data_IF_359525818519
#
_entry.id   IF_359525818519
#
_cell.length_a   1.000
_cell.length_b   1.000
_cell.length_c   1.000
_cell.angle_alpha   90.00
_cell.angle_beta   90.00
_cell.angle_gamma   90.00
#
_symmetry.space_group_name_H-M   'P 1'
#
loop_
_entity.id
_entity.type
_entity.pdbx_description
1 polymer ?
#
# COMPACT_ATOMS: atom_id res chain seq x y z
N UNK A 1 -35.53 -78.72 -25.09
CA UNK A 1 -36.61 -78.38 -23.27
C UNK A 1 -35.99 -76.99 -22.72
N UNK A 2 -36.66 -76.32 -22.31
CA UNK A 2 -37.51 -76.07 -21.21
C UNK A 2 -36.68 -75.65 -20.27
N UNK A 3 -36.52 -74.71 -19.53
CA UNK A 3 -37.52 -73.83 -19.18
C UNK A 3 -36.88 -72.16 -18.09
N UNK A 4 -37.31 -71.09 -19.07
CA UNK A 4 -36.70 -70.13 -17.76
C UNK A 4 -37.59 -69.55 -17.08
N UNK A 5 -36.98 -69.14 -15.52
CA UNK A 5 -37.14 -68.38 -15.01
C UNK A 5 -36.53 -67.21 -14.28
N UNK A 6 -37.22 -66.31 -14.53
CA UNK A 6 -36.91 -64.58 -13.79
C UNK A 6 -36.93 -64.34 -12.87
N UNK A 7 -35.94 -64.20 -11.97
CA UNK A 7 -36.36 -63.99 -10.78
C UNK A 7 -35.62 -62.32 -10.71
N UNK A 8 -36.74 -61.73 -10.35
CA UNK A 8 -36.99 -60.22 -10.11
C UNK A 8 -36.54 -59.51 -8.66
N UNK A 9 -35.25 -59.06 -8.82
CA UNK A 9 -34.51 -58.64 -6.99
C UNK A 9 -34.97 -56.91 -7.71
N UNK A 10 -36.19 -56.64 -6.45
CA UNK A 10 -36.02 -55.18 -6.47
C UNK A 10 -34.84 -54.61 -5.66
N UNK A 11 -34.29 -53.31 -6.09
CA UNK A 11 -33.03 -52.25 -5.67
C UNK A 11 -33.93 -51.59 -5.26
N UNK A 12 -33.69 -51.71 -3.70
CA UNK A 12 -33.94 -50.41 -2.97
C UNK A 12 -32.75 -49.02 -3.17
N UNK A 13 -33.58 -47.64 -3.58
CA UNK A 13 -32.60 -47.01 -4.15
C UNK A 13 -32.99 -46.27 -2.42
N UNK A 14 -31.39 -46.03 -1.77
CA UNK A 14 -31.13 -45.36 -1.27
C UNK A 14 -30.65 -44.01 -1.32
N UNK A 15 -31.45 -43.13 -1.37
CA UNK A 15 -31.14 -41.80 -1.62
C UNK A 15 -30.14 -40.63 -0.59
N UNK A 16 -28.50 -40.98 -0.83
CA UNK A 16 -27.99 -40.51 -0.36
C UNK A 16 -28.20 -39.13 -0.39
N UNK A 17 -28.31 -37.93 0.45
CA UNK A 17 -28.78 -36.17 1.09
C UNK A 17 -27.34 -36.01 0.64
N UNK A 18 -26.75 -35.78 -0.33
CA UNK A 18 -25.25 -35.18 0.39
C UNK A 18 -25.51 -33.60 0.41
N UNK A 19 -25.64 -33.81 1.62
CA UNK A 19 -25.74 -32.44 2.64
C UNK A 19 -24.59 -31.60 2.02
N UNK A 20 -24.71 -29.93 1.17
CA UNK A 20 -23.93 -29.28 1.10
C UNK A 20 -23.59 -28.65 2.40
N UNK A 21 -22.38 -28.83 3.05
CA UNK A 21 -21.49 -28.50 4.29
C UNK A 21 -21.07 -27.30 3.25
N UNK A 22 -21.85 -26.12 3.45
CA UNK A 22 -21.30 -25.02 2.77
C UNK A 22 -20.21 -24.58 3.41
N UNK A 23 -18.94 -24.51 2.99
CA UNK A 23 -17.56 -23.92 3.68
C UNK A 23 -17.75 -22.75 4.41
N UNK A 24 -17.89 -22.14 5.02
CA UNK A 24 -18.25 -20.82 5.51
C UNK A 24 -17.00 -20.77 5.48
N UNK A 25 -16.49 -19.69 4.41
CA UNK A 25 -15.06 -19.17 3.73
C UNK A 25 -14.71 -18.55 5.42
N UNK A 26 -13.88 -18.91 5.87
CA UNK A 26 -12.78 -17.97 7.06
C UNK A 26 -12.56 -16.66 6.30
N UNK A 27 -13.26 -15.73 6.90
CA UNK A 27 -12.97 -14.28 6.73
C UNK A 27 -11.57 -14.14 6.71
N UNK A 28 -11.23 -13.20 5.27
CA UNK A 28 -9.85 -13.08 5.01
C UNK A 28 -8.80 -11.88 6.25
N UNK A 29 -7.79 -12.28 6.16
CA UNK A 29 -7.27 -11.01 7.15
C UNK A 29 -5.82 -10.85 6.44
N UNK A 30 -5.51 -9.67 6.90
CA UNK A 30 -3.96 -9.25 6.24
C UNK A 30 -2.71 -10.12 6.89
N UNK A 31 -2.28 -10.22 5.71
CA UNK A 31 -0.85 -11.17 5.47
C UNK A 31 0.22 -10.23 6.66
N UNK A 32 1.29 -9.51 5.82
CA UNK A 32 1.88 -8.64 6.58
C UNK A 32 1.92 -7.56 6.31
N UNK A 33 1.89 -6.87 7.62
CA UNK A 33 1.66 -5.75 8.09
C UNK A 33 2.60 -4.55 7.60
N UNK A 34 2.80 -3.76 7.08
CA UNK A 34 4.19 -2.67 6.92
C UNK A 34 3.27 -1.16 7.87
N UNK A 35 4.86 -0.37 7.68
CA UNK A 35 4.31 0.59 8.61
C UNK A 35 5.62 2.07 7.45
N UNK A 36 4.93 2.93 7.26
CA UNK A 36 5.65 4.16 6.64
C UNK A 36 6.21 4.57 7.86
N UNK A 37 7.58 5.02 7.94
CA UNK A 37 8.56 5.10 8.83
C UNK A 37 8.50 6.97 8.80
N UNK A 38 7.68 7.78 7.80
CA UNK A 38 7.57 9.27 8.36
C UNK A 38 6.37 9.25 9.86
N UNK A 39 5.89 8.61 9.87
CA UNK A 39 4.89 8.24 10.95
C UNK A 39 6.06 8.17 12.59
N UNK A 40 7.34 7.79 12.26
CA UNK A 40 8.05 7.99 13.52
C UNK A 40 9.30 8.75 13.26
N UNK A 41 9.59 9.73 12.22
CA UNK A 41 10.57 9.96 11.76
C UNK A 41 11.07 11.19 12.45
N UNK A 42 10.92 11.59 13.49
CA UNK A 42 11.88 12.17 14.43
C UNK A 42 12.70 11.05 15.48
N UNK A 43 11.60 9.85 15.82
CA UNK A 43 12.33 8.74 16.09
C UNK A 43 13.41 8.11 15.30
N UNK A 44 13.26 7.70 14.08
CA UNK A 44 13.99 7.35 13.08
C UNK A 44 15.06 8.46 13.01
N UNK A 45 15.24 9.83 12.77
CA UNK A 45 16.68 10.65 12.37
C UNK A 45 17.30 10.22 13.53
N UNK A 46 17.02 10.08 15.30
CA UNK A 46 17.77 10.52 16.24
C UNK A 46 18.16 8.98 16.69
N UNK A 47 17.23 7.67 16.22
CA UNK A 47 17.92 6.10 16.63
C UNK A 47 17.45 5.32 15.73
N UNK A 48 17.84 5.59 14.64
CA UNK A 48 16.95 4.62 13.24
C UNK A 48 17.03 3.34 13.62
N UNK A 49 18.39 2.52 14.42
CA UNK A 49 18.17 1.13 14.43
C UNK A 49 17.57 0.14 15.45
N UNK A 50 17.35 1.43 16.77
CA UNK A 50 16.53 1.38 17.48
C UNK A 50 14.94 1.42 17.19
N UNK A 51 14.66 2.51 16.57
CA UNK A 51 13.06 2.66 15.88
C UNK A 51 12.98 1.24 14.95
N UNK A 52 13.91 0.66 14.18
CA UNK A 52 13.45 -0.66 13.57
C UNK A 52 12.94 -1.52 13.98
N UNK A 53 13.95 -1.54 15.74
CA UNK A 53 13.88 -2.79 16.45
C UNK A 53 12.34 -2.69 17.36
N UNK A 54 12.04 -1.06 17.50
CA UNK A 54 10.84 -1.54 17.95
C UNK A 54 9.33 -1.23 17.93
N UNK A 55 9.42 -1.15 16.49
CA UNK A 55 8.64 -1.74 15.23
C UNK A 55 8.49 -2.62 14.93
N UNK A 56 9.35 -3.28 15.07
CA UNK A 56 9.56 -5.22 14.72
C UNK A 56 9.25 -5.84 16.60
N UNK A 57 9.28 -5.54 17.39
CA UNK A 57 8.52 -5.40 18.25
C UNK A 57 7.50 -5.82 18.25
N UNK A 58 7.08 -4.32 18.28
CA UNK A 58 5.46 -4.69 17.82
C UNK A 58 4.52 -5.60 16.89
N UNK A 59 5.49 -6.09 15.60
CA UNK A 59 4.82 -6.96 15.36
C UNK A 59 4.56 -6.94 13.41
N UNK A 60 5.21 -5.23 13.47
CA UNK A 60 4.86 -5.16 11.87
C UNK A 60 6.38 -6.81 10.98
N UNK A 61 6.53 -6.27 9.92
CA UNK A 61 6.76 -7.62 9.25
C UNK A 61 7.47 -6.65 7.83
N UNK A 62 6.99 -5.07 7.33
CA UNK A 62 7.43 -4.67 6.46
C UNK A 62 7.30 -3.16 7.40
N UNK A 63 8.42 -2.27 6.57
CA UNK A 63 8.45 -0.56 6.32
C UNK A 63 8.56 -0.20 4.95
N UNK A 64 8.25 0.97 5.27
CA UNK A 64 8.60 1.54 3.73
C UNK A 64 9.43 3.03 4.32
N UNK A 65 10.52 2.87 3.66
CA UNK A 65 11.58 4.27 4.10
C UNK A 65 10.64 5.65 3.59
N UNK A 66 10.63 6.50 4.30
CA UNK A 66 10.53 8.08 4.12
C UNK A 66 10.54 8.82 5.05
N UNK A 67 11.14 10.11 4.68
CA UNK A 67 11.34 10.87 6.07
C UNK A 67 12.65 10.77 7.21
N UNK A 68 12.80 11.59 7.45
CA UNK A 68 13.36 11.17 8.97
C UNK A 68 15.53 10.80 8.46
N UNK A 69 15.45 11.37 7.10
CA UNK A 69 16.76 11.88 6.70
C UNK A 69 17.30 10.22 5.99
N UNK A 70 16.72 9.17 5.96
CA UNK A 70 17.05 7.99 5.70
C UNK A 70 17.94 7.96 4.42
N UNK A 71 17.82 8.69 3.85
CA UNK A 71 18.33 8.89 2.00
C UNK A 71 19.99 9.19 2.43
N UNK A 72 20.38 9.95 3.80
CA UNK A 72 21.57 10.01 4.02
C UNK A 72 22.37 9.71 4.87
N UNK A 73 21.59 8.23 5.31
CA UNK A 73 22.04 7.64 6.07
C UNK A 73 22.79 6.09 5.76
N UNK A 74 23.53 5.50 6.78
CA UNK A 74 24.48 3.88 5.89
C UNK A 74 23.30 3.09 5.47
N UNK A 75 22.74 3.21 4.32
CA UNK A 75 21.86 1.66 3.96
C UNK A 75 22.29 0.26 4.04
N UNK A 76 23.84 0.14 3.90
CA UNK A 76 23.89 -1.07 4.25
C UNK A 76 23.67 -1.42 5.88
N UNK A 77 24.30 -0.71 6.87
CA UNK A 77 23.84 -0.91 8.20
C UNK A 77 22.30 -1.13 8.30
N UNK A 78 21.38 -0.18 8.21
CA UNK A 78 19.59 -0.06 7.77
C UNK A 78 19.68 -1.49 7.45
N UNK A 79 20.04 -2.09 5.97
CA UNK A 79 19.77 -3.77 5.44
C UNK A 79 20.19 -4.45 6.55
N UNK A 80 21.57 -4.87 7.25
CA UNK A 80 21.81 -5.58 8.09
C UNK A 80 20.77 -6.02 9.22
N UNK A 81 20.39 -4.45 9.61
CA UNK A 81 19.42 -4.45 11.23
C UNK A 81 17.58 -4.63 10.36
N UNK A 82 17.22 -4.46 9.51
CA UNK A 82 15.70 -5.30 9.05
C UNK A 82 16.21 -6.55 8.62
N UNK A 83 17.26 -7.46 8.02
CA UNK A 83 17.36 -8.73 7.89
C UNK A 83 17.44 -9.61 9.32
N UNK A 84 18.24 -8.83 10.50
CA UNK A 84 18.47 -9.42 12.01
C UNK A 84 17.28 -9.31 12.30
N UNK A 85 16.15 -8.37 12.16
CA UNK A 85 14.95 -8.43 12.68
C UNK A 85 13.85 -8.80 12.00
N UNK A 86 14.34 -9.49 10.70
CA UNK A 86 13.10 -10.15 9.82
C UNK A 86 11.83 -9.28 9.23
N UNK A 87 12.18 -7.95 9.30
CA UNK A 87 11.56 -6.88 8.28
C UNK A 87 12.24 -7.00 6.90
N UNK A 88 11.02 -6.44 6.38
CA UNK A 88 11.04 -5.90 4.96
C UNK A 88 11.06 -4.77 4.76
N UNK A 89 11.82 -4.49 3.53
CA UNK A 89 11.45 -2.73 3.16
C UNK A 89 10.90 -2.83 1.21
N UNK A 90 9.80 -3.42 0.86
CA UNK A 90 9.39 -3.81 0.01
C UNK A 90 9.58 -2.50 -1.16
N UNK A 91 8.98 -1.36 -0.42
CA UNK A 91 9.23 0.16 -0.96
C UNK A 91 9.90 1.44 -0.38
N UNK A 92 10.87 2.02 -1.21
CA UNK A 92 10.79 3.48 -0.05
C UNK A 92 10.44 4.73 -1.27
N UNK A 93 10.26 5.55 -0.37
CA UNK A 93 9.75 6.81 -0.58
C UNK A 93 11.03 7.66 -1.53
N UNK A 94 11.15 8.19 -3.04
CA UNK A 94 12.12 8.87 -3.84
C UNK A 94 11.64 10.43 -3.85
N UNK A 95 11.90 11.30 -3.55
CA UNK A 95 11.58 12.92 -4.28
C UNK A 95 11.89 13.01 -5.36
N UNK A 96 11.17 13.37 -6.02
CA UNK A 96 10.83 13.68 -7.63
C UNK A 96 12.60 14.30 -8.04
N UNK A 97 13.10 15.25 -7.43
CA UNK A 97 14.21 16.05 -7.65
C UNK A 97 15.37 15.32 -7.72
N UNK A 98 15.73 13.93 -7.26
CA UNK A 98 16.42 13.06 -6.45
C UNK A 98 16.30 11.86 -7.99
N UNK A 99 14.86 11.53 -8.65
CA UNK A 99 14.60 10.58 -9.77
C UNK A 99 15.04 11.37 -10.84
N UNK A 100 14.74 12.94 -10.57
CA UNK A 100 15.77 13.92 -11.77
C UNK A 100 17.18 13.88 -11.93
N UNK A 101 17.65 13.68 -11.24
CA UNK A 101 19.16 14.43 -10.88
C UNK A 101 20.05 13.42 -10.41
N UNK A 102 19.59 12.34 -9.79
CA UNK A 102 20.66 11.65 -9.38
C UNK A 102 19.81 10.05 -9.32
N UNK A 103 19.10 9.59 -10.22
CA UNK A 103 19.12 8.43 -10.53
C UNK A 103 19.49 7.26 -10.29
N UNK A 104 20.86 6.90 -10.33
CA UNK A 104 21.55 5.95 -10.35
C UNK A 104 21.78 5.89 -8.71
N UNK A 105 21.79 6.95 -8.38
CA UNK A 105 22.27 6.80 -6.05
C UNK A 105 20.86 6.53 -6.10
N UNK A 106 19.62 6.68 -6.40
CA UNK A 106 17.95 6.53 -5.86
C UNK A 106 17.55 4.78 -5.99
N UNK A 107 18.36 4.12 -7.42
CA UNK A 107 18.45 2.86 -7.52
C UNK A 107 19.57 2.00 -6.32
N UNK A 108 20.65 2.23 -6.27
CA UNK A 108 21.62 1.92 -5.50
C UNK A 108 20.66 1.80 -4.12
N UNK A 109 20.28 3.20 -3.59
CA UNK A 109 19.68 2.86 -2.93
C UNK A 109 18.67 1.79 -2.08
N UNK A 110 17.70 1.51 -3.42
CA UNK A 110 16.69 0.68 -2.97
C UNK A 110 17.11 -0.31 -3.36
N UNK A 111 17.92 -0.96 -4.02
CA UNK A 111 18.90 -2.60 -4.15
C UNK A 111 19.67 -2.50 -2.82
N UNK A 112 20.16 -1.38 -2.31
CA UNK A 112 20.49 -1.81 -0.77
C UNK A 112 19.55 -2.19 -0.15
N UNK A 113 18.89 -1.42 0.35
CA UNK A 113 18.01 -1.13 0.93
C UNK A 113 16.85 -3.05 0.86
N UNK A 114 17.12 -3.19 -0.26
CA UNK A 114 16.03 -4.51 -0.44
C UNK A 114 14.69 -4.37 -1.33
N UNK A 115 14.48 -3.32 -1.62
CA UNK A 115 13.13 -2.60 -2.38
C UNK A 115 13.11 -3.18 -3.61
N UNK A 116 11.87 -3.43 -4.20
CA UNK A 116 12.08 -3.94 -5.66
C UNK A 116 11.17 -2.93 -5.97
N UNK A 117 10.38 -1.60 -5.63
CA UNK A 117 9.47 -0.58 -6.19
C UNK A 117 10.08 0.70 -5.38
N UNK A 118 10.41 1.69 -6.03
CA UNK A 118 10.72 3.02 -5.65
C UNK A 118 9.27 3.68 -5.85
N UNK A 119 8.93 4.97 -4.74
CA UNK A 119 7.45 5.20 -5.24
C UNK A 119 7.89 6.47 -5.23
N UNK A 120 7.38 7.70 -5.74
CA UNK A 120 7.45 8.91 -5.93
C UNK A 120 6.58 9.60 -4.89
N UNK A 121 6.80 10.34 -3.88
CA UNK A 121 5.95 10.63 -2.41
C UNK A 121 4.85 11.99 -2.67
N UNK A 122 5.53 12.62 -3.49
CA UNK A 122 5.15 14.07 -3.20
C UNK A 122 5.38 14.71 -4.48
N UNK A 123 5.09 15.70 -5.12
CA UNK A 123 4.72 16.90 -5.66
C UNK A 123 5.19 18.00 -5.13
N UNK A 124 6.15 19.40 -5.50
CA UNK A 124 6.27 20.60 -4.65
C UNK A 124 5.09 21.28 -5.56
N UNK A 125 4.54 22.39 -4.89
CA UNK A 125 3.69 23.64 -5.32
C UNK A 125 4.23 23.85 -6.69
N UNK A 126 5.29 23.63 -6.91
CA UNK A 126 6.14 24.66 -8.63
C UNK A 126 4.94 23.37 -9.42
N UNK A 127 5.26 22.06 -9.10
CA UNK A 127 4.48 21.40 -9.92
C UNK A 127 2.97 21.09 -9.69
N UNK A 128 2.37 21.69 -8.79
CA UNK A 128 0.63 21.77 -8.51
C UNK A 128 -0.22 22.96 -9.68
N UNK A 129 0.46 23.33 -10.65
CA UNK A 129 -0.24 23.99 -11.40
C UNK A 129 -0.49 23.56 -12.78
N UNK A 130 -1.32 23.58 -13.21
CA UNK A 130 -1.01 23.15 -14.84
C UNK A 130 -0.19 22.72 -15.45
N UNK A 131 0.92 24.08 -15.73
CA UNK A 131 2.10 24.21 -16.25
C UNK A 131 3.23 22.96 -15.57
N UNK A 132 3.24 23.48 -14.71
CA UNK A 132 4.33 22.49 -13.56
C UNK A 132 3.74 20.71 -13.68
N UNK A 133 2.79 20.65 -13.85
CA UNK A 133 2.10 19.10 -13.51
C UNK A 133 2.10 18.62 -14.95
N UNK A 134 1.65 19.50 -15.93
CA UNK A 134 2.02 19.08 -17.54
C UNK A 134 3.30 18.69 -18.10
N UNK A 135 4.81 19.67 -17.60
CA UNK A 135 5.99 19.73 -17.50
C UNK A 135 6.56 18.22 -16.75
N UNK A 136 6.32 17.97 -15.78
CA UNK A 136 6.65 16.71 -14.64
C UNK A 136 6.06 14.90 -15.45
N UNK A 137 5.08 15.27 -16.34
CA UNK A 137 3.76 14.03 -16.46
C UNK A 137 4.78 13.30 -17.50
N UNK A 138 6.02 13.95 -18.22
CA UNK A 138 6.94 12.73 -19.10
C UNK A 138 7.93 12.61 -18.49
N UNK A 139 8.48 13.12 -17.14
CA UNK A 139 9.37 12.71 -16.33
C UNK A 139 9.08 11.51 -15.31
N UNK A 140 7.83 11.47 -14.82
CA UNK A 140 7.06 10.67 -13.89
C UNK A 140 7.28 8.92 -15.21
N UNK A 141 6.41 9.46 -16.01
CA UNK A 141 6.32 8.23 -17.31
C UNK A 141 8.11 7.70 -16.99
N UNK A 142 8.82 8.65 -17.63
CA UNK A 142 9.91 8.47 -17.91
C UNK A 142 10.49 7.13 -16.60
N UNK A 143 10.25 8.12 -15.16
CA UNK A 143 10.84 7.29 -14.56
C UNK A 143 10.46 5.58 -14.19
N UNK A 144 9.74 5.19 -14.01
CA UNK A 144 8.87 4.06 -14.35
C UNK A 144 9.33 2.65 -15.53
N UNK A 145 9.73 3.75 -16.81
CA UNK A 145 9.87 3.40 -17.84
C UNK A 145 11.71 2.45 -17.33
N UNK A 146 12.06 3.51 -16.96
CA UNK A 146 14.17 3.56 -16.63
C UNK A 146 14.17 2.90 -15.05
N UNK A 147 13.44 2.81 -14.23
CA UNK A 147 13.10 1.94 -13.17
C UNK A 147 13.19 0.40 -13.42
N UNK A 148 12.38 0.09 -14.42
CA UNK A 148 11.36 -0.91 -14.96
C UNK A 148 12.80 -1.87 -15.60
N UNK A 149 13.70 -1.34 -16.40
CA UNK A 149 14.84 -1.22 -17.25
C UNK A 149 15.84 -1.57 -16.01
N UNK A 150 15.49 -1.08 -14.99
CA UNK A 150 17.06 -1.51 -14.23
C UNK A 150 16.34 -2.34 -12.47
N UNK A 151 15.35 -3.27 -13.58
CA UNK A 151 14.69 -4.24 -12.23
C UNK A 151 13.84 -3.86 -11.28
N UNK A 152 13.68 -2.73 -11.16
CA UNK A 152 12.80 -2.18 -10.25
C UNK A 152 10.90 -1.34 -10.40
N UNK A 153 10.30 -1.50 -9.88
CA UNK A 153 8.96 -1.19 -9.65
C UNK A 153 8.72 0.50 -9.53
N UNK A 154 8.00 0.82 -10.13
CA UNK A 154 7.94 2.48 -9.72
C UNK A 154 6.25 2.75 -9.61
N UNK A 155 5.57 3.60 -8.68
CA UNK A 155 4.24 3.66 -7.90
C UNK A 155 4.62 5.20 -7.82
N UNK A 156 3.00 5.84 -7.79
CA UNK A 156 2.59 7.10 -7.84
C UNK A 156 1.99 7.08 -6.30
N UNK A 157 2.34 7.82 -5.23
CA UNK A 157 1.82 8.28 -3.51
C UNK A 157 0.89 9.08 -3.97
N UNK A 158 -0.41 9.69 -3.84
CA UNK A 158 -1.35 10.29 -3.83
C UNK A 158 -1.20 11.42 -2.17
N UNK A 159 -1.60 12.53 -2.75
CA UNK A 159 -2.45 13.21 -1.38
C UNK A 159 -3.48 13.54 -1.54
N UNK A 160 -4.14 14.98 -1.54
CA UNK A 160 -5.44 15.61 -1.48
C UNK A 160 -5.19 16.39 -2.94
N UNK A 161 -4.22 17.13 -2.68
CA UNK A 161 -3.93 18.49 -4.22
C UNK A 161 -4.37 17.81 -5.52
N UNK A 162 -4.30 16.33 -6.20
CA UNK A 162 -4.17 15.83 -6.77
C UNK A 162 -5.51 15.78 -7.14
N UNK A 163 -6.50 15.38 -6.28
CA UNK A 163 -7.77 15.40 -7.00
C UNK A 163 -8.41 16.63 -6.72
N UNK A 164 -7.49 17.56 -6.05
CA UNK A 164 -8.58 19.08 -5.42
C UNK A 164 -8.11 19.93 -6.55
N UNK A 165 -7.05 20.01 -7.29
CA UNK A 165 -6.66 21.14 -8.33
C UNK A 165 -7.18 20.39 -9.56
N UNK A 166 -7.97 21.36 -10.13
CA UNK A 166 -8.62 20.84 -11.44
C UNK A 166 -8.51 21.78 -12.63
N UNK A 167 -7.37 22.17 -13.05
CA UNK A 167 -7.24 23.16 -14.43
C UNK A 167 -8.30 22.38 -15.23
N UNK A 168 -8.95 23.39 -15.84
CA UNK A 168 -10.32 23.00 -16.72
C UNK A 168 -11.03 22.49 -16.72
N UNK A 169 -11.29 21.61 -15.41
CA UNK A 169 -12.26 21.09 -14.69
C UNK A 169 -11.80 19.24 -14.56
N UNK A 170 -10.10 19.23 -15.17
CA UNK A 170 -9.76 17.86 -14.84
C UNK A 170 -8.86 17.89 -13.97
N UNK A 171 -9.11 17.00 -12.80
CA UNK A 171 -8.00 16.65 -11.42
C UNK A 171 -6.70 16.21 -12.44
N UNK A 172 -5.39 17.14 -11.53
CA UNK A 172 -4.47 16.02 -11.33
C UNK A 172 -3.64 14.75 -11.57
N UNK A 173 -4.60 14.32 -10.67
CA UNK A 173 -4.86 12.70 -10.56
C UNK A 173 -5.37 12.04 -11.91
N UNK A 174 -6.48 12.45 -12.52
CA UNK A 174 -7.49 12.17 -13.53
C UNK A 174 -5.51 11.96 -14.79
N UNK A 175 -5.23 13.57 -14.98
CA UNK A 175 -4.09 13.63 -16.09
C UNK A 175 -2.91 12.74 -15.45
N UNK A 176 -2.66 12.47 -14.42
CA UNK A 176 -1.58 11.95 -14.13
C UNK A 176 -2.07 10.57 -14.75
N UNK A 177 -3.16 9.54 -14.46
CA UNK A 177 -3.51 8.02 -15.16
C UNK A 177 -3.61 8.11 -16.20
N UNK A 178 -4.13 9.49 -17.04
CA UNK A 178 -4.63 9.30 -18.10
C UNK A 178 -2.99 9.59 -19.13
N UNK A 179 -1.95 9.85 -18.68
CA UNK A 179 -0.55 10.13 -19.25
C UNK A 179 0.14 9.53 -19.03
N UNK A 180 0.19 8.41 -17.94
CA UNK A 180 1.24 7.24 -17.34
C UNK A 180 1.07 6.23 -17.79
N UNK A 181 1.80 5.39 -18.62
CA UNK A 181 1.32 3.74 -18.93
C UNK A 181 0.97 3.07 -17.41
N UNK A 182 0.18 2.45 -16.94
CA UNK A 182 -0.17 1.60 -16.45
C UNK A 182 0.89 0.40 -16.26
N UNK A 183 1.34 -0.11 -16.91
CA UNK A 183 2.28 -1.14 -16.98
C UNK A 183 3.65 -0.70 -16.49
N UNK A 184 4.00 0.48 -15.88
CA UNK A 184 5.34 0.79 -15.94
C UNK A 184 4.94 2.03 -14.58
N UNK A 185 3.77 2.81 -14.50
CA UNK A 185 3.01 3.72 -13.27
C UNK A 185 2.37 3.23 -12.36
N UNK A 186 2.45 2.39 -11.40
CA UNK A 186 1.57 1.80 -10.78
C UNK A 186 0.77 3.02 -9.55
N UNK A 187 0.35 2.65 -8.86
CA UNK A 187 -0.69 3.84 -7.73
C UNK A 187 0.08 2.95 -6.52
N UNK A 188 0.59 3.97 -5.28
CA UNK A 188 0.21 3.56 -4.21
C UNK A 188 -1.08 4.52 -3.73
N UNK A 189 -2.28 3.89 -2.82
CA UNK A 189 -3.83 4.57 -2.78
C UNK A 189 -3.26 5.10 -1.58
N UNK A 190 -3.10 6.53 -0.97
CA UNK A 190 -3.39 7.02 0.52
C UNK A 190 -5.01 6.79 0.68
N UNK A 191 -5.39 6.11 1.14
CA UNK A 191 -6.83 6.28 1.56
C UNK A 191 -7.42 7.27 2.07
N UNK A 192 -6.62 7.80 2.78
CA UNK A 192 -6.91 9.06 3.24
C UNK A 192 -7.03 10.49 2.92
N UNK A 193 -5.90 10.47 2.81
CA UNK A 193 -6.04 11.85 1.87
C UNK A 193 -6.86 11.65 0.38
N UNK A 194 -7.24 10.44 -0.21
CA UNK A 194 -8.44 10.58 -0.63
C UNK A 194 -9.79 10.56 -0.71
N UNK A 195 -10.26 10.10 0.78
CA UNK A 195 -11.40 10.73 1.58
C UNK A 195 -11.21 11.99 1.53
N UNK A 196 -10.05 12.77 2.11
CA UNK A 196 -9.76 14.23 2.48
C UNK A 196 -10.66 15.06 1.16
N UNK A 197 -9.66 14.73 0.07
CA UNK A 197 -10.17 14.85 -1.09
C UNK A 197 -12.08 15.17 -1.68
N UNK A 198 -12.71 14.56 -0.96
CA UNK A 198 -13.96 13.89 -0.85
C UNK A 198 -13.61 12.85 -1.91
N UNK A 199 -12.91 11.97 -2.10
CA UNK A 199 -13.42 10.58 -3.58
C UNK A 199 -13.78 9.62 -2.35
N UNK A 200 -14.60 8.62 -2.89
CA UNK A 200 -15.07 7.38 -2.60
C UNK A 200 -14.34 6.59 -2.37
N UNK A 201 -13.42 5.88 -1.42
CA UNK A 201 -12.07 5.16 -1.64
C UNK A 201 -12.20 3.51 -2.15
N UNK A 202 -13.81 3.29 -2.01
CA UNK A 202 -13.90 2.21 -2.79
C UNK A 202 -14.42 1.86 -4.26
N UNK A 203 -14.66 2.94 -4.98
CA UNK A 203 -14.69 3.48 -6.16
C UNK A 203 -13.40 3.43 -7.14
N UNK A 204 -12.51 4.18 -6.20
CA UNK A 204 -10.81 4.18 -6.93
C UNK A 204 -10.49 2.96 -6.60
N UNK A 205 -10.45 2.06 -5.59
CA UNK A 205 -10.12 0.84 -5.76
C UNK A 205 -10.34 0.01 -6.90
N UNK A 206 -11.69 0.30 -7.20
CA UNK A 206 -12.06 -0.75 -8.60
C UNK A 206 -11.38 0.04 -9.66
N UNK A 207 -11.70 1.71 -9.90
CA UNK A 207 -11.15 2.05 -10.94
C UNK A 207 -9.23 1.09 -11.62
N UNK A 208 -9.28 1.62 -10.21
CA UNK A 208 -7.14 1.53 -10.14
C UNK A 208 -7.02 -0.21 -10.26
N UNK A 209 -7.95 -1.10 -10.49
CA UNK A 209 -7.53 -2.23 -10.55
C UNK A 209 -6.35 -3.30 -11.29
N UNK A 210 -5.22 -3.66 -11.04
CA UNK A 210 -4.67 -3.90 -11.42
C UNK A 210 -3.42 -2.89 -11.44
N UNK A 211 -3.65 -1.94 -11.28
CA UNK A 211 -2.60 -0.95 -11.75
C UNK A 211 -1.83 -0.63 -9.90
N UNK A 212 -2.61 -1.21 -8.65
CA UNK A 212 -2.38 -0.62 -7.09
C UNK A 212 -1.34 -1.82 -7.23
N UNK A 213 -0.44 -1.42 -6.11
CA UNK A 213 0.94 -1.52 -5.34
C UNK A 213 0.32 -1.65 -4.13
N UNK A 214 0.11 -0.46 -3.63
CA UNK A 214 0.19 -0.58 -2.10
C UNK A 214 -1.01 0.23 -1.52
N UNK A 215 -1.67 0.40 -0.32
CA UNK A 215 -2.45 1.14 0.36
C UNK A 215 -1.75 2.17 1.25
N UNK A 216 -1.48 3.54 1.90
CA UNK A 216 -1.17 4.01 2.54
C UNK A 216 -2.54 3.73 3.83
N UNK A 217 -2.17 3.24 4.71
CA UNK A 217 -3.67 2.76 5.71
C UNK A 217 -3.50 3.63 6.81
N UNK A 218 -3.96 5.29 6.66
CA UNK A 218 -4.31 6.32 7.21
C UNK A 218 -5.74 6.05 8.08
N UNK A 219 -6.22 6.42 9.40
CA UNK A 219 -7.75 6.77 9.44
C UNK A 219 -7.73 7.74 9.74
N UNK A 220 -9.24 8.43 9.74
CA UNK A 220 -9.93 9.69 9.93
C UNK A 220 -10.95 9.75 10.88
N UNK A 221 -10.53 10.94 11.63
CA UNK A 221 -11.60 11.02 12.49
C UNK A 221 -12.79 11.54 12.37
N UNK A 222 -14.01 12.30 12.62
CA UNK A 222 -15.34 13.00 12.23
C UNK A 222 -14.81 14.36 12.10
N UNK A 223 -14.06 14.89 12.70
CA UNK A 223 -13.68 16.38 12.54
C UNK A 223 -13.00 16.35 11.38
N UNK A 224 -12.07 15.11 10.59
CA UNK A 224 -11.23 15.44 9.76
C UNK A 224 -9.70 15.04 10.32
N UNK A 225 -9.31 14.90 11.56
CA UNK A 225 -8.11 14.65 11.74
C UNK A 225 -7.95 13.68 11.71
N UNK A 226 -6.28 13.06 11.64
CA UNK A 226 -5.79 11.97 11.59
C UNK A 226 -5.26 11.28 12.67
N UNK A 227 -5.93 9.86 12.77
CA UNK A 227 -5.72 9.32 14.35
C UNK A 227 -4.73 7.90 13.81
N UNK A 228 -4.69 7.03 15.19
CA UNK A 228 -4.48 5.72 14.70
C UNK A 228 -5.61 4.62 14.63
N UNK A 229 -5.29 3.81 13.33
CA UNK A 229 -5.91 3.06 12.97
C UNK A 229 -6.87 2.28 13.65
N UNK A 230 -7.64 2.49 14.18
CA UNK A 230 -9.40 2.03 14.44
C UNK A 230 -9.72 3.01 15.29
N UNK A 231 -8.86 4.15 15.69
CA UNK A 231 -9.45 5.69 16.32
C UNK A 231 -10.60 6.31 15.37
N UNK A 232 -10.60 6.30 14.34
CA UNK A 232 -11.41 6.93 13.14
C UNK A 232 -12.77 6.47 12.26
N UNK A 233 -13.16 7.00 11.46
CA UNK A 233 -14.11 6.48 10.84
C UNK A 233 -14.23 5.25 9.74
N UNK A 234 -12.77 5.02 9.08
CA UNK A 234 -12.83 4.91 7.82
C UNK A 234 -12.83 3.52 8.09
N UNK A 235 -13.90 2.28 7.30
CA UNK A 235 -14.25 1.14 7.34
C UNK A 235 -13.42 0.60 6.61
N UNK A 236 -12.09 0.24 7.14
CA UNK A 236 -11.16 -0.60 6.22
C UNK A 236 -11.08 -2.08 5.65
N UNK A 237 -12.40 -2.75 6.94
CA UNK A 237 -12.77 -4.01 6.54
C UNK A 237 -13.65 -3.86 5.04
N UNK A 238 -14.79 -3.16 5.13
CA UNK A 238 -15.49 -2.81 3.60
C UNK A 238 -14.33 -2.61 2.32
N UNK A 239 -13.37 -1.81 2.81
CA UNK A 239 -12.20 -2.10 1.70
C UNK A 239 -11.26 -3.10 1.53
N UNK A 240 -11.17 -3.66 2.52
CA UNK A 240 -10.07 -4.60 2.34
C UNK A 240 -10.76 -5.93 1.41
N UNK A 241 -11.98 -5.72 1.75
CA UNK A 241 -13.12 -6.92 0.61
C UNK A 241 -12.28 -7.17 -1.05
N UNK A 242 -12.34 -5.47 -1.00
CA UNK A 242 -11.81 -5.36 -2.75
C UNK A 242 -10.78 -5.96 -3.25
N UNK A 243 -9.43 -6.08 -1.98
CA UNK A 243 -8.11 -6.30 -2.14
C UNK A 243 -7.79 -7.24 -3.09
N UNK A 244 -8.52 -8.56 -3.23
CA UNK A 244 -8.11 -9.54 -4.10
C UNK A 244 -8.30 -9.22 -5.79
N UNK A 245 -9.37 -8.54 -6.01
CA UNK A 245 -9.91 -7.54 -7.37
C UNK A 245 -8.82 -6.62 -7.77
N UNK A 246 -8.77 -5.88 -6.60
CA UNK A 246 -7.54 -4.93 -6.70
C UNK A 246 -5.99 -5.14 -7.34
N UNK A 247 -5.64 -6.20 -6.72
CA UNK A 247 -4.45 -6.63 -6.70
C UNK A 247 -2.95 -6.11 -5.72
N UNK A 248 -3.71 -5.52 -5.06
CA UNK A 248 -2.95 -4.56 -3.96
C UNK A 248 -2.27 -5.82 -3.09
N UNK A 249 -0.67 -5.48 -2.88
CA UNK A 249 0.39 -6.29 -2.55
C UNK A 249 0.57 -6.07 -1.09
N UNK A 250 0.57 -4.70 -0.73
CA UNK A 250 1.35 -4.14 0.57
C UNK A 250 0.21 -2.91 1.38
N UNK A 251 0.45 -3.07 2.64
CA UNK A 251 -0.41 -2.15 3.73
C UNK A 251 0.44 -1.78 4.88
N UNK A 252 0.62 -0.35 4.44
CA UNK A 252 1.68 0.36 5.34
C UNK A 252 0.70 1.40 6.11
N UNK A 253 0.45 1.09 7.24
CA UNK A 253 -0.13 2.18 8.48
C UNK A 253 1.02 3.46 8.54
N UNK A 254 0.34 4.63 8.52
CA UNK A 254 1.10 5.56 8.20
C UNK A 254 0.07 6.45 9.16
N UNK A 255 0.43 7.89 10.05
CA UNK A 255 -0.22 9.12 10.66
C UNK A 255 1.05 9.82 10.51
N UNK A 256 0.34 11.52 10.08
CA UNK A 256 1.28 12.22 9.59
C UNK A 256 1.31 13.12 10.70
N UNK A 257 0.48 12.87 11.37
CA UNK A 257 0.10 13.75 12.38
C UNK A 257 -0.13 13.01 14.06
N UNK A 258 0.85 12.07 13.90
CA UNK A 258 1.06 10.59 15.28
C UNK A 258 1.90 11.40 16.22
N UNK A 259 1.30 11.75 17.44
CA UNK A 259 1.41 12.61 18.21
C UNK A 259 2.82 11.65 19.34
N UNK A 260 3.78 12.41 19.63
CA UNK A 260 4.89 11.81 20.57
C UNK A 260 4.32 11.07 21.51
N UNK A 261 4.59 10.54 22.33
CA UNK A 261 6.02 9.31 21.55
C UNK A 261 5.87 8.62 20.82
N UNK A 262 5.26 8.52 19.55
CA UNK A 262 4.58 7.69 18.41
C UNK A 262 4.10 6.64 18.50
N UNK A 263 4.82 5.26 19.45
CA UNK A 263 4.69 4.15 19.87
C UNK A 263 3.18 3.48 20.32
N UNK A 264 2.71 4.55 21.00
CA UNK A 264 1.32 4.26 21.16
C UNK A 264 0.31 4.22 20.43
N UNK A 265 0.46 4.93 19.27
CA UNK A 265 -0.01 5.05 17.63
C UNK A 265 0.08 4.40 17.12
N UNK A 266 1.19 3.94 17.10
CA UNK A 266 1.45 2.74 15.70
C UNK A 266 1.25 1.12 16.20
N UNK A 267 1.23 1.15 17.98
CA UNK A 267 0.90 0.06 18.48
C UNK A 267 -0.76 -0.11 18.20
N UNK A 268 -1.42 0.44 18.73
CA UNK A 268 -2.76 0.70 18.04
C UNK A 268 -3.43 0.31 16.88
N UNK A 269 -2.81 0.95 15.94
CA UNK A 269 -2.73 0.48 14.42
C UNK A 269 -2.61 -0.55 13.98
N UNK A 270 -1.59 -1.30 14.15
CA UNK A 270 -1.22 -2.80 14.47
C UNK A 270 -1.88 -3.24 15.20
N UNK A 271 -2.34 -3.62 15.92
CA UNK A 271 -3.41 -4.56 16.81
C UNK A 271 -4.71 -4.23 15.97
N UNK A 272 -5.82 -3.17 15.80
CA UNK A 272 -6.39 -3.38 15.28
C UNK A 272 -6.55 -3.76 13.38
N UNK A 273 -5.47 -3.55 13.25
CA UNK A 273 -5.25 -4.46 11.99
C UNK A 273 -4.89 -6.20 11.35
N UNK A 274 -4.51 -6.12 12.52
CA UNK A 274 -4.18 -7.34 12.83
C UNK A 274 -5.45 -8.35 13.10
N UNK A 275 -6.01 -7.67 14.51
CA UNK A 275 -7.22 -8.59 14.62
C UNK A 275 -8.39 -8.72 13.33
N UNK A 276 -8.52 -7.52 12.63
CA UNK A 276 -9.12 -7.14 11.43
C UNK A 276 -9.80 -8.21 10.73
N UNK A 277 -11.13 -8.58 10.63
CA UNK A 277 -11.47 -9.83 9.09
C UNK A 277 -12.49 -9.12 7.93
N UNK A 278 -12.25 -9.58 7.14
CA UNK A 278 -13.21 -8.93 5.76
C UNK A 278 -13.40 -9.62 4.79
#
# INVERSE_FOLDING_TARGET
>A
MMTNRRNFVAGAGSLAALGLLGARGEAAQLGAIGLQLYTVRELFATDPMGTLEKVAKIGYREVEYGGGGYDAMDHAALRRTQDRLGLKAPSIHVPYEMLLGKFDAAVTMARTLGADTVILPYMTNEHRTEAGWTAALPNINRFGIELRKAGLGFAYHNHDFEFTVKPGGVSLYDRLLKACDPSVVKVELDLYWAIAAGQDPAALIRRLAGRLYAYHVKDRRADGSMCAVGDGKVDFAALFKLNRAAGVKHFYVENDQAPAPYLPDITTSFRTLRALRF
#
